data_IF_937013196195
#
_entry.id   IF_937013196195
#
_cell.length_a   1.000
_cell.length_b   1.000
_cell.length_c   1.000
_cell.angle_alpha   90.00
_cell.angle_beta   90.00
_cell.angle_gamma   90.00
#
_symmetry.space_group_name_H-M   'P 1'
#
loop_
_entity.id
_entity.type
_entity.pdbx_description
1 polymer ?
#
# COMPACT_ATOMS: atom_id res chain seq x y z
N UNK A 1 14.11 11.52 27.78
CA UNK A 1 14.23 9.66 27.95
C UNK A 1 13.27 9.06 27.19
N UNK A 2 13.21 8.72 25.89
CA UNK A 2 12.37 8.17 24.79
C UNK A 2 12.47 7.15 24.99
N UNK A 3 11.56 6.11 25.25
CA UNK A 3 11.22 4.59 25.10
C UNK A 3 11.46 4.53 23.67
N UNK A 4 12.81 3.49 23.52
CA UNK A 4 13.00 2.78 22.33
C UNK A 4 11.92 2.13 21.75
N UNK A 5 11.43 2.43 20.77
CA UNK A 5 9.74 1.98 20.40
C UNK A 5 9.88 0.28 19.84
N UNK A 6 9.11 -0.98 19.64
CA UNK A 6 9.62 -2.01 19.97
C UNK A 6 10.91 -2.73 18.88
N UNK A 7 12.05 -2.43 19.39
CA UNK A 7 12.93 -2.90 18.18
C UNK A 7 12.68 -4.02 16.38
N UNK A 8 11.75 -5.14 17.78
CA UNK A 8 11.32 -6.14 16.84
C UNK A 8 9.90 -5.95 15.86
N UNK A 9 8.68 -5.03 16.37
CA UNK A 9 7.71 -4.26 15.41
C UNK A 9 8.25 -2.90 14.58
N UNK A 10 9.83 -2.75 14.66
CA UNK A 10 10.24 -1.92 13.50
C UNK A 10 10.70 -2.35 12.52
N UNK A 11 11.56 -3.56 13.33
CA UNK A 11 11.70 -4.77 12.36
C UNK A 11 10.91 -5.42 11.01
N UNK A 12 9.60 -5.89 11.66
CA UNK A 12 8.94 -6.31 11.10
C UNK A 12 7.93 -5.33 10.15
N UNK A 13 8.01 -4.29 10.61
CA UNK A 13 7.28 -3.29 10.14
C UNK A 13 8.53 -3.27 8.48
N UNK A 14 9.26 -2.91 8.43
CA UNK A 14 10.51 -2.93 7.60
C UNK A 14 10.66 -3.99 7.05
N UNK A 15 10.61 -4.97 6.85
CA UNK A 15 10.76 -6.19 6.33
C UNK A 15 8.96 -6.16 5.35
N UNK A 16 8.11 -5.51 5.75
CA UNK A 16 7.12 -5.71 5.23
C UNK A 16 7.04 -4.97 3.44
N UNK A 17 7.86 -3.61 3.86
CA UNK A 17 7.90 -2.82 3.24
C UNK A 17 8.03 -3.18 1.41
N UNK A 18 8.48 -4.47 1.09
CA UNK A 18 9.28 -4.55 -0.07
C UNK A 18 7.79 -4.98 -1.18
N UNK A 19 6.74 -5.37 -0.36
CA UNK A 19 5.08 -6.09 -1.48
C UNK A 19 4.54 -4.58 -1.36
N UNK A 20 4.78 -3.53 -0.19
CA UNK A 20 3.65 -2.67 -0.46
C UNK A 20 3.94 -1.38 -1.03
N UNK A 21 5.01 -1.20 -1.52
CA UNK A 21 6.00 -0.22 -2.20
C UNK A 21 5.93 -0.40 -3.54
N UNK A 22 5.60 -1.65 -4.37
CA UNK A 22 5.77 -1.64 -5.54
C UNK A 22 3.83 -1.42 -5.88
N UNK A 23 2.81 -1.91 -5.20
CA UNK A 23 1.46 -1.63 -5.20
C UNK A 23 0.89 -0.47 -4.78
N UNK A 24 1.72 0.22 -3.56
CA UNK A 24 1.41 2.12 -3.21
C UNK A 24 1.83 2.51 -4.74
N UNK A 25 3.16 2.41 -5.45
CA UNK A 25 3.27 3.12 -6.66
C UNK A 25 2.10 2.76 -7.57
N UNK A 26 1.57 1.99 -7.90
CA UNK A 26 0.63 1.11 -8.96
C UNK A 26 -0.55 2.57 -8.78
N UNK A 27 -0.74 2.03 -7.79
CA UNK A 27 -2.44 2.80 -6.56
C UNK A 27 -2.07 4.23 -6.74
N UNK A 28 -0.52 4.78 -6.73
CA UNK A 28 -1.02 6.16 -7.22
C UNK A 28 -1.06 6.58 -8.48
N UNK A 29 -0.49 6.07 -9.61
CA UNK A 29 -0.42 6.14 -10.72
C UNK A 29 -1.75 6.41 -11.29
N UNK A 30 -2.62 4.62 -10.99
CA UNK A 30 -4.19 4.49 -11.11
C UNK A 30 -5.18 5.55 -10.70
N UNK A 31 -4.85 6.54 -9.22
CA UNK A 31 -5.40 7.11 -8.91
C UNK A 31 -5.18 8.70 -9.68
N UNK A 32 -3.47 8.74 -10.27
CA UNK A 32 -3.68 10.29 -11.09
C UNK A 32 -4.56 10.07 -11.96
N UNK A 33 -4.14 8.93 -12.93
CA UNK A 33 -5.01 8.74 -14.14
C UNK A 33 -6.69 8.78 -14.24
N UNK A 34 -7.37 8.55 -13.32
CA UNK A 34 -8.56 8.45 -12.64
C UNK A 34 -9.05 9.65 -12.76
N UNK A 35 -8.30 10.65 -11.64
CA UNK A 35 -8.44 12.03 -11.48
C UNK A 35 -8.33 12.98 -12.51
N UNK A 36 -7.15 12.00 -13.58
CA UNK A 36 -7.50 13.10 -15.17
C UNK A 36 -8.54 12.49 -16.10
N UNK A 37 -9.77 12.11 -15.28
CA UNK A 37 -10.17 11.82 -16.29
C UNK A 37 -10.84 10.34 -16.98
N UNK A 38 -9.50 9.46 -17.09
CA UNK A 38 -9.60 8.49 -17.09
C UNK A 38 -10.84 7.38 -16.51
N UNK A 39 -11.59 7.10 -17.46
CA UNK A 39 -12.99 6.09 -17.46
C UNK A 39 -12.80 5.13 -17.81
N UNK A 40 -11.51 4.40 -17.94
CA UNK A 40 -11.38 2.74 -18.09
C UNK A 40 -11.72 2.00 -17.21
N UNK A 41 -12.74 0.93 -16.92
CA UNK A 41 -12.45 0.01 -16.11
C UNK A 41 -11.79 -0.52 -15.38
N UNK A 42 -10.36 -0.82 -16.35
CA UNK A 42 -9.23 -1.53 -15.58
C UNK A 42 -8.19 -0.64 -14.89
N UNK A 43 -8.72 1.12 -14.73
CA UNK A 43 -8.09 1.96 -13.92
C UNK A 43 -8.68 1.74 -12.30
N UNK A 44 -10.32 1.79 -12.79
CA UNK A 44 -11.04 1.47 -11.25
C UNK A 44 -10.93 0.06 -10.69
N UNK A 45 -10.93 -1.14 -11.30
CA UNK A 45 -10.20 -2.33 -10.73
C UNK A 45 -9.07 -2.54 -10.45
N UNK A 46 -8.08 -1.74 -10.90
CA UNK A 46 -6.45 -1.74 -10.62
C UNK A 46 -6.94 -0.92 -9.16
N UNK A 47 -7.37 0.29 -8.78
CA UNK A 47 -7.95 0.84 -7.63
C UNK A 47 -8.29 -0.18 -6.40
N UNK A 48 -9.42 -0.52 -6.76
CA UNK A 48 -9.51 -1.60 -6.10
C UNK A 48 -8.69 -2.53 -5.38
N UNK A 49 -8.29 -3.12 -6.60
CA UNK A 49 -6.93 -4.47 -6.21
C UNK A 49 -5.74 -3.80 -5.22
N UNK A 50 -5.40 -2.81 -5.57
CA UNK A 50 -4.25 -1.99 -5.00
C UNK A 50 -4.88 -1.72 -3.73
N UNK A 51 -5.80 -1.23 -3.38
CA UNK A 51 -6.55 -1.22 -1.53
C UNK A 51 -6.69 -2.66 -0.85
N UNK A 52 -7.17 -3.46 -1.39
CA UNK A 52 -6.89 -4.57 -1.28
C UNK A 52 -5.93 -5.16 -1.09
N UNK A 53 -4.73 -5.35 -1.86
CA UNK A 53 -3.56 -5.59 -1.70
C UNK A 53 -2.58 -5.64 -0.88
N UNK A 54 -2.80 -3.80 -0.07
CA UNK A 54 -2.54 -3.00 0.94
C UNK A 54 -2.84 -3.58 2.33
N UNK A 55 -4.52 -3.52 2.14
CA UNK A 55 -4.61 -3.63 3.26
C UNK A 55 -4.62 -5.49 4.06
N UNK A 56 -4.45 -5.70 2.84
CA UNK A 56 -4.44 -7.56 3.40
C UNK A 56 -2.53 -7.93 3.99
N UNK A 57 -1.88 -7.16 3.09
CA UNK A 57 -0.15 -6.52 3.70
C UNK A 57 -0.22 -6.10 4.88
N UNK A 58 -0.84 -5.08 5.41
CA UNK A 58 -1.13 -4.42 6.71
C UNK A 58 -1.52 -4.96 7.66
N UNK A 59 -2.57 -6.26 7.21
CA UNK A 59 -3.27 -6.61 8.27
C UNK A 59 -2.88 -7.67 9.36
N UNK A 60 -1.55 -8.35 8.57
CA UNK A 60 -0.65 -9.04 9.35
C UNK A 60 0.03 -8.10 10.24
N UNK A 61 -0.08 -7.06 11.22
CA UNK A 61 0.65 -6.05 11.70
C UNK A 61 -0.23 -5.95 12.81
N UNK A 62 -1.24 -6.46 12.94
CA UNK A 62 -1.77 -6.39 14.32
C UNK A 62 -1.64 -6.80 15.52
#
# INVERSE_FOLDING_TARGET
>A
MTTPGNPLLARSIRNRFPYVDPLNHVQVELLRRHRAGDTDPQVVDGIRHSINGIAAGLRNSG
#
